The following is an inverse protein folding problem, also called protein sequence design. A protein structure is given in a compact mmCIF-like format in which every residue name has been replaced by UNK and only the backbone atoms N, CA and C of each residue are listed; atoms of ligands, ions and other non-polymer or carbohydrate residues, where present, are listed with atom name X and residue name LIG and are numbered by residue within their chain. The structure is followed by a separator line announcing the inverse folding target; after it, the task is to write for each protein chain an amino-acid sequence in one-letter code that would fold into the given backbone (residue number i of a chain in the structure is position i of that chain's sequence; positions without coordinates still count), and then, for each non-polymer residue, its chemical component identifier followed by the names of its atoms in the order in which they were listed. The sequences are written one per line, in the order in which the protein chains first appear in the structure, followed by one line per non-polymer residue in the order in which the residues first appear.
data_IF_386482608634
#
_entry.id   IF_386482608634
#
_cell.length_a   1.000
_cell.length_b   1.000
_cell.length_c   1.000
_cell.angle_alpha   90.00
_cell.angle_beta   90.00
_cell.angle_gamma   90.00
#
_symmetry.space_group_name_H-M   'P 1'
#
loop_
_entity.id
_entity.type
_entity.pdbx_description
1 polymer ?
#
# COMPACT_ATOMS: atom_id res chain seq x y z
N UNK A 1 -26.82 -36.38 -23.61
CA UNK A 1 -27.29 -37.16 -25.19
C UNK A 1 -28.23 -35.91 -25.54
N UNK A 2 -29.55 -35.82 -25.53
CA UNK A 2 -30.40 -34.67 -26.15
C UNK A 2 -29.32 -33.50 -26.52
N UNK A 3 -29.02 -32.82 -25.46
CA UNK A 3 -28.04 -31.72 -25.87
C UNK A 3 -26.64 -31.84 -26.75
N UNK A 4 -26.53 -33.33 -26.77
CA UNK A 4 -24.90 -33.47 -28.13
C UNK A 4 -25.40 -33.25 -29.04
N UNK A 5 -26.32 -33.47 -29.66
CA UNK A 5 -27.28 -33.45 -30.69
C UNK A 5 -27.65 -32.25 -31.03
N UNK A 6 -28.01 -31.02 -29.97
CA UNK A 6 -28.99 -29.40 -30.53
C UNK A 6 -27.42 -28.78 -30.42
N UNK A 7 -26.19 -28.70 -30.27
CA UNK A 7 -25.46 -27.92 -30.63
C UNK A 7 -24.35 -28.38 -31.62
N UNK A 8 -24.22 -29.27 -31.50
CA UNK A 8 -23.96 -29.85 -33.11
C UNK A 8 -24.37 -29.69 -34.28
N UNK A 9 -25.98 -30.18 -34.51
CA UNK A 9 -26.61 -29.40 -35.37
C UNK A 9 -27.22 -27.78 -35.52
N UNK A 10 -26.93 -27.14 -34.44
CA UNK A 10 -27.12 -25.57 -34.57
C UNK A 10 -25.82 -25.27 -35.60
N UNK A 11 -24.59 -25.54 -34.94
CA UNK A 11 -23.42 -25.50 -35.46
C UNK A 11 -23.10 -25.46 -36.98
N UNK A 12 -23.71 -26.74 -37.05
CA UNK A 12 -23.65 -27.55 -38.90
C UNK A 12 -24.53 -26.68 -38.99
N UNK A 13 -25.68 -26.26 -39.18
CA UNK A 13 -26.85 -25.48 -39.90
C UNK A 13 -26.17 -23.89 -40.06
N UNK A 14 -25.44 -23.60 -39.33
CA UNK A 14 -24.87 -22.31 -39.01
C UNK A 14 -23.77 -22.17 -39.95
N UNK A 15 -22.99 -23.22 -39.86
CA UNK A 15 -21.48 -23.27 -41.07
C UNK A 15 -21.93 -23.92 -42.48
N UNK A 16 -23.13 -24.28 -42.56
CA UNK A 16 -23.49 -24.77 -43.57
C UNK A 16 -24.57 -23.82 -44.56
N UNK A 17 -24.92 -22.53 -43.71
CA UNK A 17 -25.27 -21.09 -44.35
C UNK A 17 -24.94 -20.14 -44.61
N UNK A 18 -23.53 -20.31 -43.75
CA UNK A 18 -22.73 -18.81 -43.84
C UNK A 18 -21.25 -19.81 -45.17
N UNK A 19 -21.38 -20.88 -45.40
CA UNK A 19 -20.22 -21.30 -46.27
C UNK A 19 -20.85 -22.77 -46.56
N UNK A 20 -21.89 -22.05 -47.45
CA UNK A 20 -22.67 -23.35 -48.29
C UNK A 20 -21.74 -24.73 -49.36
N UNK A 21 -20.61 -23.92 -49.93
CA UNK A 21 -19.55 -24.80 -50.84
C UNK A 21 -19.34 -25.54 -49.57
N UNK A 22 -18.51 -25.57 -48.22
CA UNK A 22 -17.82 -26.03 -47.58
C UNK A 22 -18.27 -27.65 -47.07
N UNK A 23 -17.26 -28.53 -47.07
CA UNK A 23 -17.26 -29.95 -46.81
C UNK A 23 -17.53 -30.01 -45.56
N UNK A 24 -18.66 -30.20 -44.46
CA UNK A 24 -18.76 -30.38 -43.29
C UNK A 24 -18.95 -31.55 -42.74
N UNK A 25 -18.39 -32.18 -42.00
CA UNK A 25 -18.44 -33.52 -40.80
C UNK A 25 -18.80 -33.63 -39.87
N UNK A 26 -19.89 -34.39 -39.53
CA UNK A 26 -20.19 -34.35 -37.81
C UNK A 26 -19.61 -35.40 -36.85
N UNK A 27 -18.83 -35.68 -36.14
CA UNK A 27 -18.78 -36.21 -35.64
C UNK A 27 -17.06 -36.82 -36.16
N UNK A 28 -16.46 -36.15 -37.05
CA UNK A 28 -15.07 -36.89 -38.10
C UNK A 28 -14.42 -37.74 -36.70
N UNK A 29 -14.34 -38.69 -37.13
CA UNK A 29 -12.88 -39.82 -36.39
C UNK A 29 -11.55 -39.43 -37.26
N UNK A 30 -10.70 -39.37 -36.79
CA UNK A 30 -8.64 -38.65 -37.84
C UNK A 30 -8.51 -40.86 -37.14
N UNK A 31 -7.15 -40.51 -37.70
CA UNK A 31 -6.31 -41.75 -37.89
C UNK A 31 -5.84 -41.91 -36.68
N UNK A 32 -5.29 -41.24 -35.95
CA UNK A 32 -5.17 -41.07 -34.37
C UNK A 32 -6.51 -41.67 -33.38
N UNK A 33 -7.16 -42.09 -34.30
CA UNK A 33 -9.22 -42.85 -32.88
C UNK A 33 -9.55 -41.40 -32.46
N UNK A 34 -9.34 -40.10 -32.36
CA UNK A 34 -10.06 -39.30 -32.03
C UNK A 34 -10.97 -38.87 -32.84
N UNK A 35 -11.96 -38.24 -31.87
CA UNK A 35 -13.24 -37.41 -32.61
C UNK A 35 -12.72 -35.78 -32.40
N UNK A 36 -13.56 -35.10 -33.36
CA UNK A 36 -13.94 -33.95 -33.54
C UNK A 36 -15.72 -33.80 -33.51
N UNK A 37 -15.81 -32.75 -33.03
CA UNK A 37 -17.57 -32.46 -32.91
C UNK A 37 -18.18 -32.22 -34.07
N UNK A 38 -17.39 -30.91 -34.93
CA UNK A 38 -17.46 -31.03 -36.27
C UNK A 38 -16.59 -30.11 -36.70
N UNK A 39 -16.06 -30.81 -38.07
CA UNK A 39 -14.97 -30.58 -38.95
C UNK A 39 -15.56 -30.21 -40.20
N UNK A 40 -15.02 -28.85 -40.30
CA UNK A 40 -15.45 -27.82 -41.25
C UNK A 40 -13.88 -28.10 -42.63
N UNK A 41 -14.15 -28.26 -43.96
CA UNK A 41 -12.62 -28.30 -45.06
C UNK A 41 -13.48 -27.06 -45.69
N UNK A 42 -12.97 -25.80 -46.08
CA UNK A 42 -13.72 -24.32 -46.79
C UNK A 42 -12.67 -24.95 -48.46
N UNK A 43 -13.68 -24.53 -49.12
CA UNK A 43 -13.51 -24.37 -50.57
C UNK A 43 -12.56 -23.73 -50.89
N UNK A 44 -11.56 -22.69 -50.41
CA UNK A 44 -10.24 -22.16 -50.45
C UNK A 44 -8.84 -23.13 -49.41
N UNK A 45 -9.24 -24.07 -48.93
CA UNK A 45 -8.36 -25.20 -48.30
C UNK A 45 -8.40 -25.21 -47.11
N UNK A 46 -8.58 -24.55 -46.14
CA UNK A 46 -8.32 -24.16 -45.10
C UNK A 46 -9.46 -25.84 -44.13
N UNK A 47 -8.63 -25.81 -43.28
CA UNK A 47 -9.41 -26.61 -42.12
C UNK A 47 -10.29 -26.32 -40.88
N UNK A 48 -11.00 -26.58 -40.73
CA UNK A 48 -11.50 -25.85 -39.10
C UNK A 48 -11.93 -27.16 -38.55
N UNK A 49 -11.53 -27.37 -36.98
CA UNK A 49 -12.20 -28.25 -36.26
C UNK A 49 -12.89 -27.32 -34.79
N UNK A 50 -14.31 -28.15 -34.68
CA UNK A 50 -15.07 -27.25 -33.81
C UNK A 50 -15.08 -27.88 -32.51
N UNK A 51 -15.07 -27.48 -31.18
CA UNK A 51 -15.06 -28.65 -30.04
C UNK A 51 -16.10 -27.74 -28.73
N UNK A 52 -16.73 -28.50 -28.74
CA UNK A 52 -18.10 -28.64 -27.83
C UNK A 52 -17.59 -28.45 -26.08
N UNK A 53 -16.93 -27.94 -25.55
CA UNK A 53 -16.41 -28.37 -24.11
C UNK A 53 -17.61 -28.20 -22.93
N UNK A 54 -18.38 -29.37 -22.34
CA UNK A 54 -19.48 -29.77 -21.59
C UNK A 54 -18.85 -29.77 -20.29
N UNK A 55 -18.06 -30.61 -20.01
CA UNK A 55 -17.56 -30.70 -18.43
C UNK A 55 -16.30 -30.39 -19.09
N UNK A 56 -14.94 -31.08 -17.65
CA UNK A 56 -13.49 -30.63 -17.43
C UNK A 56 -13.16 -31.52 -18.45
N UNK A 57 -12.39 -30.88 -18.91
CA UNK A 57 -11.03 -31.32 -19.99
C UNK A 57 -9.98 -31.29 -19.99
N UNK A 58 -8.91 -32.20 -19.45
CA UNK A 58 -7.51 -32.16 -18.62
C UNK A 58 -6.34 -31.47 -19.83
N UNK A 59 -5.60 -30.63 -19.07
CA UNK A 59 -4.27 -29.94 -19.45
C UNK A 59 -3.49 -30.62 -20.91
N UNK A 60 -3.57 -31.63 -20.39
CA UNK A 60 -2.60 -32.86 -21.10
C UNK A 60 -3.47 -33.35 -22.47
N UNK A 61 -4.78 -33.94 -21.94
CA UNK A 61 -5.71 -33.46 -23.44
C UNK A 61 -5.89 -32.35 -24.28
N UNK A 62 -5.79 -31.50 -23.96
CA UNK A 62 -6.24 -30.33 -24.60
C UNK A 62 -5.21 -30.39 -25.66
N UNK A 63 -3.68 -30.00 -24.84
CA UNK A 63 -2.71 -30.45 -25.59
C UNK A 63 -2.68 -31.17 -26.64
N UNK A 64 -2.93 -32.73 -25.85
CA UNK A 64 -2.89 -33.68 -27.09
C UNK A 64 -3.28 -33.39 -28.69
N UNK A 65 -5.14 -32.71 -28.31
CA UNK A 65 -5.73 -32.45 -29.34
C UNK A 65 -4.84 -31.51 -29.94
N UNK A 66 -5.03 -30.11 -29.22
CA UNK A 66 -4.50 -29.10 -30.22
C UNK A 66 -3.56 -28.97 -30.85
N UNK A 67 -1.99 -30.18 -30.47
CA UNK A 67 -0.97 -30.16 -31.00
C UNK A 67 -1.09 -31.22 -32.42
N UNK A 68 -1.84 -32.07 -32.12
CA UNK A 68 -2.53 -32.56 -33.21
C UNK A 68 -3.33 -32.27 -34.17
N UNK A 69 -3.73 -31.13 -34.43
CA UNK A 69 -4.72 -30.21 -35.15
C UNK A 69 -3.39 -29.27 -35.75
N UNK A 70 -2.91 -28.69 -35.39
CA UNK A 70 -1.73 -27.62 -35.76
C UNK A 70 -0.57 -28.72 -36.68
N UNK A 71 -0.53 -29.88 -36.01
CA UNK A 71 0.66 -31.07 -36.68
C UNK A 71 -0.64 -31.32 -37.99
N UNK A 72 -1.53 -31.09 -38.61
CA UNK A 72 -2.45 -31.58 -40.01
C UNK A 72 -2.61 -29.98 -40.64
N UNK A 73 -2.54 -28.83 -39.87
CA UNK A 73 -2.66 -28.01 -40.81
C UNK A 73 -4.28 -27.88 -40.46
N UNK A 74 -4.98 -27.88 -39.36
CA UNK A 74 -6.22 -27.34 -38.58
C UNK A 74 -5.98 -26.73 -37.74
N UNK A 75 -7.07 -25.57 -38.07
CA UNK A 75 -7.04 -24.55 -37.38
C UNK A 75 -8.28 -24.96 -36.05
N UNK A 76 -8.31 -24.61 -34.76
CA UNK A 76 -9.07 -25.43 -33.29
C UNK A 76 -9.92 -23.77 -32.68
N UNK A 77 -11.19 -24.35 -32.92
CA UNK A 77 -12.30 -23.38 -32.09
C UNK A 77 -12.90 -24.65 -31.09
N UNK A 78 -12.70 -23.25 -29.82
CA UNK A 78 -12.70 -23.92 -28.92
C UNK A 78 -14.57 -23.48 -28.31
N UNK A 79 -15.62 -23.92 -28.04
CA UNK A 79 -16.48 -23.42 -27.93
C UNK A 79 -16.88 -24.34 -26.47
N UNK A 80 -17.11 -23.62 -25.21
CA UNK A 80 -17.30 -23.81 -23.52
C UNK A 80 -18.84 -23.46 -23.36
N UNK A 81 -19.13 -24.50 -23.00
CA UNK A 81 -20.94 -24.87 -22.73
C UNK A 81 -20.98 -23.60 -21.06
N UNK A 82 -21.96 -22.60 -21.81
CA UNK A 82 -21.81 -21.36 -20.86
C UNK A 82 -23.63 -20.95 -20.99
N UNK A 83 -23.31 -19.43 -19.79
CA UNK A 83 -25.01 -19.24 -19.33
C UNK A 83 -24.67 -17.68 -19.93
N UNK A 84 -25.15 -16.52 -20.34
CA UNK A 84 -25.04 -15.53 -20.36
C UNK A 84 -24.90 -14.55 -19.17
N UNK A 85 -25.73 -14.56 -18.47
CA UNK A 85 -25.99 -14.40 -16.70
C UNK A 85 -24.95 -14.28 -15.91
N UNK A 86 -24.48 -15.85 -16.10
CA UNK A 86 -23.36 -16.54 -15.24
C UNK A 86 -22.10 -15.80 -15.88
N UNK A 87 -21.77 -15.45 -16.85
CA UNK A 87 -20.40 -15.55 -17.48
C UNK A 87 -20.49 -13.77 -17.62
N UNK A 88 -21.76 -13.17 -17.58
CA UNK A 88 -21.50 -11.62 -17.43
C UNK A 88 -21.22 -10.60 -16.07
N UNK A 89 -21.85 -11.73 -15.15
CA UNK A 89 -21.85 -11.41 -13.49
C UNK A 89 -20.55 -12.20 -13.14
N UNK A 90 -19.32 -12.53 -13.95
CA UNK A 90 -18.34 -12.79 -13.14
C UNK A 90 -17.38 -12.29 -13.20
N UNK A 91 -17.30 -10.89 -12.18
CA UNK A 91 -16.59 -9.90 -12.22
C UNK A 91 -15.57 -10.06 -11.55
N UNK A 92 -15.00 -11.25 -10.82
CA UNK A 92 -13.67 -11.48 -10.38
C UNK A 92 -13.23 -13.00 -10.34
N UNK A 93 -11.81 -12.91 -10.63
CA UNK A 93 -11.40 -14.49 -11.22
C UNK A 93 -11.30 -15.43 -9.72
N UNK A 94 -12.46 -15.60 -9.41
CA UNK A 94 -12.37 -16.62 -8.45
C UNK A 94 -11.93 -18.01 -8.28
N UNK A 95 -10.82 -18.59 -7.49
CA UNK A 95 -10.01 -19.35 -6.70
C UNK A 95 -10.37 -20.44 -8.41
N UNK A 96 -8.98 -20.41 -8.89
CA UNK A 96 -8.98 -21.70 -9.72
C UNK A 96 -9.22 -23.11 -9.34
N UNK A 97 -9.70 -23.98 -10.36
CA UNK A 97 -9.60 -23.71 -11.75
C UNK A 97 -10.50 -24.75 -12.50
N UNK A 98 -10.14 -24.28 -14.07
CA UNK A 98 -10.64 -25.66 -15.12
C UNK A 98 -9.28 -25.35 -16.39
N UNK A 99 -8.14 -25.63 -16.05
CA UNK A 99 -6.97 -24.81 -17.14
C UNK A 99 -7.19 -23.43 -17.29
N UNK A 100 -7.49 -22.78 -17.32
CA UNK A 100 -8.41 -21.94 -16.21
C UNK A 100 -9.53 -21.62 -16.81
N UNK A 101 -10.38 -22.05 -17.55
CA UNK A 101 -11.24 -21.41 -18.49
C UNK A 101 -10.55 -22.13 -19.80
N UNK A 102 -9.96 -23.14 -19.99
CA UNK A 102 -8.90 -23.17 -20.68
C UNK A 102 -8.25 -21.97 -21.46
N UNK A 103 -7.16 -21.53 -21.74
CA UNK A 103 -6.54 -20.78 -22.28
C UNK A 103 -6.73 -19.76 -23.23
N UNK A 104 -7.36 -18.27 -22.86
CA UNK A 104 -6.95 -17.25 -23.34
C UNK A 104 -6.35 -17.48 -25.12
N UNK A 105 -7.41 -17.88 -25.96
CA UNK A 105 -6.56 -18.76 -27.32
C UNK A 105 -5.36 -18.24 -27.39
N UNK A 106 -4.06 -19.69 -27.11
CA UNK A 106 -2.65 -19.16 -27.79
C UNK A 106 -2.89 -18.57 -29.34
N UNK A 107 -2.76 -17.57 -29.67
CA UNK A 107 -2.37 -16.21 -30.59
C UNK A 107 -3.73 -15.80 -30.32
N UNK A 108 -4.31 -15.09 -29.86
CA UNK A 108 -5.49 -14.56 -29.77
C UNK A 108 -5.91 -13.99 -28.17
N UNK A 109 -6.08 -14.40 -27.33
CA UNK A 109 -6.04 -14.06 -25.51
C UNK A 109 -7.60 -13.78 -25.40
N UNK A 110 -8.54 -15.02 -25.78
CA UNK A 110 -10.13 -14.77 -24.97
C UNK A 110 -10.96 -16.42 -24.78
N UNK A 111 -11.55 -16.04 -23.72
CA UNK A 111 -12.31 -17.13 -24.05
C UNK A 111 -13.81 -17.40 -24.29
N UNK A 112 -14.12 -18.33 -24.98
CA UNK A 112 -15.86 -18.31 -26.27
C UNK A 112 -16.37 -19.23 -25.47
N UNK A 113 -17.76 -18.50 -24.67
CA UNK A 113 -18.90 -19.46 -24.16
C UNK A 113 -19.62 -19.23 -25.04
N UNK A 114 -20.65 -20.47 -25.31
CA UNK A 114 -22.29 -20.32 -26.08
C UNK A 114 -23.31 -20.66 -24.99
N UNK A 115 -24.15 -19.85 -25.17
CA UNK A 115 -25.47 -20.23 -24.54
C UNK A 115 -26.34 -20.87 -25.74
N UNK A 116 -27.05 -21.98 -25.07
CA UNK A 116 -27.72 -22.74 -26.00
C UNK A 116 -29.21 -22.29 -26.01
N UNK A 117 -30.15 -21.41 -24.91
CA UNK A 117 -31.10 -21.38 -24.37
C UNK A 117 -31.73 -19.99 -25.38
N UNK A 118 -30.67 -19.16 -25.19
CA UNK A 118 -30.48 -17.62 -25.74
C UNK A 118 -29.96 -17.57 -26.81
N UNK A 119 -29.67 -18.65 -27.24
CA UNK A 119 -28.50 -18.83 -28.76
C UNK A 119 -27.20 -17.33 -28.73
N UNK A 120 -26.82 -17.44 -27.61
CA UNK A 120 -25.39 -16.06 -27.84
C UNK A 120 -24.23 -16.59 -27.17
N UNK A 121 -23.59 -16.01 -28.08
CA UNK A 121 -22.10 -16.11 -27.64
C UNK A 121 -21.56 -15.29 -26.61
N UNK A 122 -20.76 -16.07 -25.39
CA UNK A 122 -20.17 -14.73 -24.72
C UNK A 122 -18.83 -15.06 -24.94
N UNK A 123 -18.09 -13.80 -25.20
CA UNK A 123 -16.85 -13.76 -25.22
C UNK A 123 -16.05 -12.82 -23.88
N UNK A 124 -15.03 -13.62 -23.42
CA UNK A 124 -14.24 -12.74 -22.65
C UNK A 124 -12.76 -12.85 -22.43
N UNK A 125 -12.48 -11.60 -22.06
CA UNK A 125 -10.88 -11.40 -21.63
C UNK A 125 -10.46 -10.76 -20.47
N UNK A 126 -9.37 -11.34 -19.99
CA UNK A 126 -8.84 -10.57 -18.54
C UNK A 126 -8.34 -8.85 -19.03
N UNK A 127 -8.78 -8.08 -18.59
CA UNK A 127 -7.63 -7.16 -18.52
C UNK A 127 -6.69 -6.74 -17.21
N UNK A 128 -5.75 -7.15 -17.26
CA UNK A 128 -4.19 -6.93 -16.34
C UNK A 128 -3.69 -5.77 -16.11
N UNK A 129 -3.69 -4.67 -15.09
CA UNK A 129 -2.83 -3.96 -14.75
C UNK A 129 -1.62 -4.40 -14.07
N UNK A 130 -0.06 -4.59 -14.19
CA UNK A 130 0.68 -4.77 -13.83
C UNK A 130 1.45 -3.19 -12.69
N UNK A 131 1.40 -3.14 -11.48
CA UNK A 131 1.85 -1.88 -10.97
C UNK A 131 3.35 -1.61 -11.07
N UNK A 132 4.20 -0.54 -11.80
CA UNK A 132 5.57 -0.43 -12.12
C UNK A 132 5.98 0.85 -10.50
N UNK A 133 5.20 0.81 -9.88
CA UNK A 133 5.22 1.93 -8.94
C UNK A 133 5.55 1.07 -7.06
N UNK A 134 4.81 -0.06 -7.52
CA UNK A 134 3.97 -0.55 -6.11
C UNK A 134 4.03 -2.46 -6.03
N UNK A 135 4.97 -2.78 -5.80
CA UNK A 135 5.42 -4.18 -5.82
C UNK A 135 4.16 -5.07 -5.65
N UNK A 136 3.37 -5.47 -5.94
CA UNK A 136 2.38 -6.68 -5.63
C UNK A 136 0.98 -5.98 -5.67
N UNK A 137 1.08 -4.81 -5.96
CA UNK A 137 -0.18 -4.07 -6.18
C UNK A 137 -0.96 -4.56 -7.58
N UNK A 138 -0.28 -5.43 -8.70
CA UNK A 138 -1.40 -6.35 -9.50
C UNK A 138 -2.45 -6.12 -9.54
N UNK A 139 -3.09 -6.03 -10.42
CA UNK A 139 -4.88 -6.00 -10.04
C UNK A 139 -5.19 -6.47 -11.79
N UNK A 140 -6.71 -7.27 -12.01
CA UNK A 140 -6.86 -7.78 -12.74
C UNK A 140 -8.12 -7.85 -12.87
N UNK A 141 -9.13 -7.78 -13.79
CA UNK A 141 -10.91 -7.61 -14.16
C UNK A 141 -10.98 -8.63 -15.16
N UNK A 142 -12.04 -9.04 -15.34
CA UNK A 142 -12.47 -10.30 -16.44
C UNK A 142 -13.50 -9.09 -17.40
N UNK A 143 -13.46 -8.51 -18.20
CA UNK A 143 -14.12 -8.09 -19.48
C UNK A 143 -14.74 -9.19 -20.69
N UNK A 144 -16.29 -9.29 -20.18
CA UNK A 144 -16.63 -10.05 -20.55
C UNK A 144 -17.98 -9.30 -21.24
N UNK A 145 -18.48 -9.96 -22.76
CA UNK A 145 -19.62 -9.45 -23.83
C UNK A 145 -20.52 -10.33 -24.26
N UNK A 146 -21.53 -10.20 -24.93
CA UNK A 146 -22.71 -11.00 -25.36
C UNK A 146 -23.10 -10.36 -26.80
N UNK A 147 -23.17 -11.30 -27.61
CA UNK A 147 -23.71 -11.47 -29.05
C UNK A 147 -24.70 -12.59 -29.40
N UNK A 148 -25.68 -12.13 -30.17
CA UNK A 148 -26.48 -13.22 -30.52
C UNK A 148 -25.66 -13.78 -31.96
N UNK A 149 -26.27 -15.02 -32.00
CA UNK A 149 -25.27 -16.14 -33.09
C UNK A 149 -25.32 -15.05 -34.64
N UNK A 150 -26.45 -14.67 -34.87
CA UNK A 150 -26.55 -13.95 -35.98
C UNK A 150 -25.38 -12.60 -36.06
N UNK A 151 -25.26 -11.91 -35.15
CA UNK A 151 -24.65 -10.92 -34.98
C UNK A 151 -22.83 -11.11 -34.93
N UNK A 152 -22.56 -12.19 -35.24
CA UNK A 152 -21.04 -12.60 -35.50
C UNK A 152 -21.06 -13.55 -36.44
N UNK A 153 -19.56 -13.74 -37.04
CA UNK A 153 -18.56 -14.33 -38.25
C UNK A 153 -17.93 -15.32 -37.60
N UNK A 154 -18.14 -16.50 -37.30
CA UNK A 154 -16.51 -17.40 -37.14
C UNK A 154 -16.32 -17.70 -38.89
N UNK A 155 -14.52 -17.23 -38.60
CA UNK A 155 -14.02 -17.24 -40.01
C UNK A 155 -13.40 -18.84 -39.45
N UNK A 156 -12.59 -19.04 -40.86
CA UNK A 156 -11.87 -19.89 -41.62
C UNK A 156 -10.92 -20.18 -41.06
N UNK A 157 -10.12 -19.68 -39.87
CA UNK A 157 -9.00 -20.00 -39.10
C UNK A 157 -9.94 -20.35 -37.74
N UNK A 158 -11.29 -20.07 -37.18
CA UNK A 158 -11.31 -20.17 -35.77
C UNK A 158 -11.90 -19.10 -35.16
N UNK A 159 -11.17 -17.49 -35.96
CA UNK A 159 -11.46 -16.62 -35.51
C UNK A 159 -12.92 -15.89 -35.57
N UNK A 160 -13.65 -15.07 -34.50
CA UNK A 160 -14.87 -14.65 -34.24
C UNK A 160 -14.40 -13.09 -34.75
N UNK A 161 -15.33 -12.63 -35.92
CA UNK A 161 -15.36 -11.66 -36.42
C UNK A 161 -16.45 -10.81 -35.55
N UNK A 162 -16.55 -9.89 -34.81
CA UNK A 162 -17.63 -8.82 -33.77
C UNK A 162 -16.94 -7.71 -33.02
N UNK A 163 -17.46 -6.76 -32.90
CA UNK A 163 -17.16 -5.64 -31.70
C UNK A 163 -16.55 -5.34 -30.53
N UNK A 164 -16.03 -7.14 -30.41
CA UNK A 164 -15.76 -7.25 -29.08
C UNK A 164 -13.82 -6.69 -29.02
N UNK A 165 -13.42 -6.60 -29.78
CA UNK A 165 -11.93 -6.09 -29.38
C UNK A 165 -11.84 -4.58 -29.49
N UNK A 166 -13.16 -3.65 -30.03
CA UNK A 166 -13.06 -2.13 -29.64
C UNK A 166 -13.48 -1.75 -28.74
N UNK A 167 -14.43 -2.80 -28.13
CA UNK A 167 -15.06 -2.31 -26.82
C UNK A 167 -13.96 -3.21 -26.09
N UNK A 168 -13.11 -4.16 -26.10
CA UNK A 168 -12.31 -4.60 -24.84
C UNK A 168 -11.42 -3.16 -24.82
N UNK A 169 -10.98 -3.09 -25.66
CA UNK A 169 -9.77 -1.82 -25.92
C UNK A 169 -9.71 -0.44 -25.29
N UNK A 170 -11.14 0.19 -25.15
CA UNK A 170 -11.83 0.98 -24.47
C UNK A 170 -12.17 0.78 -23.34
N UNK A 171 -12.54 -0.63 -23.19
CA UNK A 171 -12.77 -0.78 -21.43
C UNK A 171 -11.20 -0.78 -20.59
N UNK A 172 -10.42 -1.12 -21.25
CA UNK A 172 -9.06 -1.68 -21.19
C UNK A 172 -8.31 -0.45 -20.77
N UNK A 173 -7.74 0.73 -21.63
CA UNK A 173 -7.88 2.22 -21.79
C UNK A 173 -8.21 2.56 -20.41
N UNK A 174 -9.68 2.68 -19.82
CA UNK A 174 -10.08 3.04 -19.05
C UNK A 174 -9.57 2.77 -17.66
N UNK A 175 -9.31 1.69 -17.59
CA UNK A 175 -9.49 0.81 -16.15
C UNK A 175 -7.66 0.72 -16.22
N UNK A 176 -6.97 0.66 -17.48
CA UNK A 176 -6.12 1.03 -16.68
C UNK A 176 -5.20 2.27 -16.25
N UNK A 177 -5.91 3.49 -16.77
CA UNK A 177 -5.69 4.67 -16.81
C UNK A 177 -6.41 5.29 -15.39
N UNK A 178 -7.14 4.15 -14.94
CA UNK A 178 -7.74 4.52 -13.48
C UNK A 178 -6.98 4.19 -12.39
N UNK A 179 -6.18 2.81 -13.00
CA UNK A 179 -5.31 2.01 -11.83
C UNK A 179 -3.92 2.64 -12.11
N UNK A 180 -3.46 3.42 -12.92
CA UNK A 180 -2.15 4.19 -12.97
C UNK A 180 -2.32 5.34 -12.19
N UNK A 181 -3.71 6.15 -12.13
CA UNK A 181 -4.03 7.02 -10.97
C UNK A 181 -3.88 6.68 -9.40
N UNK A 182 -4.66 5.62 -9.08
CA UNK A 182 -4.63 5.06 -8.02
C UNK A 182 -3.40 5.06 -7.15
N UNK A 183 -2.36 4.32 -8.09
CA UNK A 183 -1.36 3.65 -8.24
C UNK A 183 -0.36 5.01 -7.59
N UNK A 184 -0.34 6.04 -8.35
CA UNK A 184 0.22 7.14 -8.16
C UNK A 184 0.26 7.95 -6.47
N UNK A 185 -1.14 8.08 -6.76
CA UNK A 185 -1.77 8.63 -5.75
C UNK A 185 -1.35 7.61 -4.47
N UNK A 186 -1.37 6.48 -4.10
CA UNK A 186 -1.07 5.58 -3.27
C UNK A 186 0.75 6.30 -3.20
N UNK A 187 1.54 6.12 -3.92
CA UNK A 187 3.05 6.72 -3.82
C UNK A 187 3.18 8.11 -3.15
N UNK A 188 2.19 8.85 -3.39
CA UNK A 188 1.81 9.78 -3.00
C UNK A 188 2.08 9.82 -1.21
N UNK A 189 0.48 9.73 -0.96
CA UNK A 189 0.24 8.99 -0.07
C UNK A 189 1.64 8.42 1.47
N UNK A 190 2.30 7.08 0.49
CA UNK A 190 3.38 6.43 1.43
C UNK A 190 4.48 7.83 1.34
N UNK A 191 4.58 8.52 0.68
CA UNK A 191 5.95 9.26 0.72
C UNK A 191 5.77 10.41 1.58
N UNK A 192 4.25 10.84 1.70
CA UNK A 192 4.26 12.11 2.56
C UNK A 192 4.27 10.90 4.01
N UNK A 193 3.62 10.24 4.17
CA UNK A 193 4.02 9.46 5.64
C UNK A 193 4.78 9.18 6.14
N UNK A 194 5.60 9.24 4.98
CA UNK A 194 7.41 8.45 5.52
C UNK A 194 8.08 10.14 6.15
N UNK A 195 7.75 11.16 5.40
CA UNK A 195 7.93 12.74 5.63
C UNK A 195 7.63 12.77 7.02
N UNK A 196 6.55 12.45 7.08
CA UNK A 196 5.72 13.15 8.80
C UNK A 196 6.35 12.32 10.01
N UNK A 197 6.56 10.70 9.26
CA UNK A 197 7.41 9.69 10.43
C UNK A 197 8.98 10.05 10.63
N UNK A 198 9.27 10.94 9.34
CA UNK A 198 10.81 11.34 10.02
C UNK A 198 10.75 12.62 10.39
N UNK A 199 9.91 13.95 10.43
CA UNK A 199 9.86 14.55 11.43
C UNK A 199 9.22 14.51 12.87
N UNK A 200 8.66 13.49 13.02
CA UNK A 200 8.41 12.85 14.13
C UNK A 200 9.55 12.28 15.11
N UNK A 201 10.20 11.46 14.51
CA UNK A 201 11.60 11.12 14.89
C UNK A 201 12.45 12.13 15.32
N UNK A 202 12.91 12.96 14.46
CA UNK A 202 13.66 13.73 14.69
C UNK A 202 13.25 14.62 15.94
N UNK A 203 12.20 15.08 16.00
CA UNK A 203 11.55 15.84 17.43
C UNK A 203 11.72 15.16 18.51
N UNK A 204 11.68 13.64 18.73
CA UNK A 204 11.86 12.48 19.20
C UNK A 204 12.83 12.73 19.82
N UNK A 205 14.05 12.54 18.87
CA UNK A 205 15.44 13.00 19.61
C UNK A 205 15.99 14.51 19.63
N UNK A 206 15.36 15.23 19.47
CA UNK A 206 15.77 16.55 20.00
C UNK A 206 15.06 16.92 21.29
N UNK A 207 14.70 16.21 21.54
CA UNK A 207 13.39 16.24 22.72
C UNK A 207 14.19 15.32 24.18
N UNK A 208 14.90 14.06 23.29
CA UNK A 208 15.77 13.63 24.21
C UNK A 208 17.41 14.35 24.38
N UNK A 209 17.86 14.58 23.86
CA UNK A 209 19.22 15.46 23.75
C UNK A 209 18.89 16.75 24.63
N UNK A 210 17.84 17.50 24.51
CA UNK A 210 17.42 18.42 25.55
C UNK A 210 16.89 17.85 27.09
N UNK A 211 16.21 17.01 26.99
CA UNK A 211 16.35 15.87 28.17
C UNK A 211 17.26 15.71 29.06
N UNK A 212 18.40 15.14 28.24
CA UNK A 212 20.10 14.34 28.81
C UNK A 212 20.82 16.34 29.46
N UNK A 213 20.51 17.29 28.24
CA UNK A 213 21.11 18.07 28.64
C UNK A 213 20.74 18.56 30.12
N UNK A 214 19.10 18.78 30.24
CA UNK A 214 18.67 19.34 31.78
C UNK A 214 19.29 18.56 32.26
N UNK A 215 19.18 17.15 32.60
CA UNK A 215 20.48 16.53 33.50
C UNK A 215 21.56 16.77 33.90
N UNK A 216 22.43 17.04 32.93
CA UNK A 216 23.54 17.33 33.21
C UNK A 216 23.68 18.71 33.82
N UNK A 217 22.55 19.38 33.32
CA UNK A 217 22.61 20.68 34.20
C UNK A 217 22.18 20.67 35.32
N UNK A 218 21.27 19.72 35.87
CA UNK A 218 21.15 19.47 37.01
C UNK A 218 22.14 19.01 38.36
N UNK A 219 22.68 17.98 37.26
CA UNK A 219 23.40 17.54 38.40
C UNK A 219 24.99 18.83 38.43
N UNK A 220 25.31 19.40 37.46
CA UNK A 220 26.11 21.04 37.49
C UNK A 220 25.68 21.60 38.33
N UNK A 221 24.40 21.80 38.59
CA UNK A 221 23.60 22.52 40.22
C UNK A 221 23.81 21.95 41.35
N UNK A 222 23.55 20.58 41.43
CA UNK A 222 23.63 19.83 42.47
C UNK A 222 24.95 19.93 43.03
N UNK A 223 25.90 19.36 42.55
CA UNK A 223 27.41 19.26 42.58
C UNK A 223 27.76 21.27 42.88
N UNK A 224 28.04 21.49 42.51
CA UNK A 224 28.01 22.83 43.14
C UNK A 224 27.79 23.59 44.29
N UNK A 225 26.83 23.15 44.35
CA UNK A 225 25.83 23.27 45.68
C UNK A 225 26.53 22.80 47.05
N UNK A 226 26.37 21.22 46.56
CA UNK A 226 27.11 20.96 47.73
C UNK A 226 28.91 21.32 47.98
N UNK A 227 29.32 21.56 47.14
CA UNK A 227 30.67 22.53 46.98
C UNK A 227 30.74 24.02 48.19
N UNK A 228 29.58 24.50 48.20
CA UNK A 228 29.33 25.23 48.87
C UNK A 228 28.93 24.80 50.29
N UNK A 229 29.86 24.43 51.16
CA UNK A 229 29.15 24.08 52.61
C UNK A 229 29.47 25.61 53.48
N UNK A 230 28.13 25.63 53.76
CA UNK A 230 27.41 26.71 54.80
C UNK A 230 28.80 27.16 55.15
N UNK A 231 29.30 28.48 54.78
CA UNK A 231 30.33 29.19 55.94
C UNK A 231 29.43 29.32 57.45
N UNK A 232 30.78 28.53 58.14
CA UNK A 232 30.44 29.19 59.65
C UNK A 232 30.38 30.37 60.31
N UNK A 233 29.50 30.70 60.13
CA UNK A 233 29.15 32.24 60.74
C UNK A 233 30.61 32.10 62.02
N UNK A 234 31.19 33.51 61.85
CA UNK A 234 32.42 33.72 62.54
C UNK A 234 32.36 33.79 63.91
N UNK A 235 31.14 34.27 64.29
CA UNK A 235 30.50 35.23 65.20
C UNK A 235 28.98 34.79 65.31
N UNK A 236 28.81 34.88 67.07
CA UNK A 236 27.11 34.37 67.49
C UNK A 236 26.70 35.84 67.96
N UNK A 237 25.33 36.21 67.66
CA UNK A 237 24.60 36.87 67.62
C UNK A 237 24.62 37.66 69.08
N UNK A 238 24.81 36.97 69.59
CA UNK A 238 25.11 37.55 71.66
C UNK A 238 26.58 38.21 71.67
N UNK A 239 27.03 38.00 70.77
CA UNK A 239 28.46 38.92 70.82
C UNK A 239 28.40 40.42 70.11
N UNK A 240 27.07 40.63 69.56
CA UNK A 240 27.02 41.99 69.25
C UNK A 240 25.70 42.58 69.97
N UNK A 241 25.97 43.52 71.23
CA UNK A 241 25.58 44.02 72.33
C UNK A 241 25.57 45.55 71.89
N UNK A 242 24.57 46.89 72.21
CA UNK A 242 25.22 47.95 72.24
C UNK A 242 26.25 48.75 73.11
N UNK A 243 27.24 49.33 72.14
CA UNK A 243 29.13 49.41 72.58
C UNK A 243 29.50 48.62 72.03
N UNK A 244 29.49 47.61 71.73
CA UNK A 244 30.00 46.51 70.71
C UNK A 244 31.30 47.09 69.78
N UNK A 245 32.32 47.36 69.70
CA UNK A 245 33.40 47.51 68.88
C UNK A 245 33.21 46.66 67.80
N UNK A 246 33.35 47.35 66.27
CA UNK A 246 33.45 46.34 65.52
C UNK A 246 34.28 47.20 64.46
N UNK A 247 35.37 45.82 63.48
CA UNK A 247 35.55 46.71 61.82
C UNK A 247 34.64 46.03 60.96
N UNK A 248 34.23 47.06 60.23
CA UNK A 248 33.05 46.28 59.16
C UNK A 248 33.69 47.03 57.61
N UNK A 249 34.42 45.91 56.85
CA UNK A 249 34.67 45.84 55.57
C UNK A 249 34.64 47.05 55.12
N UNK A 250 33.46 48.12 54.98
CA UNK A 250 33.04 48.97 53.96
C UNK A 250 33.31 50.56 54.89
N UNK A 251 33.25 49.93 56.55
CA UNK A 251 32.66 51.22 56.91
C UNK A 251 33.73 51.32 58.02
N UNK A 252 35.27 50.78 58.57
CA UNK A 252 36.20 50.77 59.38
C UNK A 252 35.71 50.27 60.34
N UNK A 253 36.34 51.29 61.91
CA UNK A 253 35.45 50.88 63.00
C UNK A 253 34.56 51.30 63.18
N UNK A 254 33.49 50.46 63.64
CA UNK A 254 32.13 51.25 64.06
C UNK A 254 31.47 50.66 65.47
N UNK A 255 31.04 51.19 66.05
CA UNK A 255 29.97 50.67 67.55
C UNK A 255 28.87 50.40 66.85
N UNK A 256 28.21 49.07 67.38
CA UNK A 256 27.06 49.03 67.49
C UNK A 256 25.85 49.77 68.67
N UNK A 257 24.82 50.67 67.59
CA UNK A 257 24.03 51.36 68.82
C UNK A 257 23.12 50.59 69.12
N UNK A 258 22.35 49.70 67.75
CA UNK A 258 21.20 49.14 68.25
C UNK A 258 20.87 47.67 67.64
N UNK A 259 20.20 46.98 68.22
CA UNK A 259 20.42 45.61 67.77
C UNK A 259 18.42 45.26 67.16
N UNK A 260 17.57 45.52 66.41
CA UNK A 260 16.09 45.30 66.32
C UNK A 260 15.90 44.13 65.35
N UNK A 261 15.59 42.96 66.08
CA UNK A 261 15.35 41.59 65.27
C UNK A 261 16.26 41.31 64.46
N UNK A 262 16.33 41.12 63.05
CA UNK A 262 17.26 40.67 62.15
C UNK A 262 18.27 42.00 61.72
N UNK A 263 18.42 43.05 62.59
CA UNK A 263 18.83 44.32 61.80
C UNK A 263 19.44 44.85 62.95
N UNK A 264 21.26 44.97 62.59
CA UNK A 264 21.81 45.81 63.33
C UNK A 264 22.10 47.52 62.57
N UNK A 265 22.32 48.68 63.83
CA UNK A 265 22.34 49.97 63.25
C UNK A 265 23.89 49.96 63.91
N UNK A 266 24.25 50.28 63.23
CA UNK A 266 26.44 50.68 63.65
C UNK A 266 26.46 52.49 63.58
N UNK A 267 27.35 52.86 64.08
CA UNK A 267 27.99 54.28 64.20
C UNK A 267 29.32 54.09 63.60
N UNK A 268 29.69 54.77 63.13
CA UNK A 268 30.71 55.19 62.01
C UNK A 268 31.43 56.22 61.90
N UNK A 269 32.76 57.02 61.65
CA UNK A 269 33.10 58.29 61.72
C UNK A 269 32.63 59.04 62.24
N UNK A 270 32.44 60.03 62.04
CA UNK A 270 32.27 61.32 62.61
C UNK A 270 30.84 61.59 63.13
N UNK A 271 30.39 60.00 63.38
CA UNK A 271 28.56 59.94 63.81
C UNK A 271 27.60 59.09 62.86
N UNK A 272 27.57 59.06 61.64
CA UNK A 272 27.51 58.42 60.63
C UNK A 272 26.37 57.33 61.32
N UNK A 273 25.08 57.13 60.88
CA UNK A 273 24.53 55.82 61.40
C UNK A 273 24.18 54.83 60.20
N UNK A 274 24.55 53.44 60.12
CA UNK A 274 23.92 52.63 58.65
C UNK A 274 23.58 51.11 59.43
N UNK A 275 22.31 51.19 58.90
CA UNK A 275 21.30 49.61 59.26
C UNK A 275 21.98 48.67 58.46
N UNK A 276 22.42 47.25 59.14
CA UNK A 276 22.52 46.01 57.97
C UNK A 276 21.88 45.32 58.66
N UNK A 277 21.91 43.95 57.92
CA UNK A 277 21.01 42.99 58.23
C UNK A 277 21.90 41.93 58.91
N UNK A 278 21.71 41.31 60.41
CA UNK A 278 22.13 40.60 60.84
C UNK A 278 22.78 39.31 60.61
N UNK A 279 22.18 38.66 59.37
CA UNK A 279 23.16 38.01 58.47
C UNK A 279 24.24 38.31 57.73
N UNK A 280 23.92 39.94 57.25
CA UNK A 280 25.78 40.06 56.46
C UNK A 280 26.74 40.49 57.67
N UNK A 281 26.18 40.38 58.66
CA UNK A 281 27.36 40.69 59.81
C UNK A 281 27.96 39.32 59.85
N UNK A 282 27.40 38.57 59.75
CA UNK A 282 27.38 36.88 60.38
C UNK A 282 28.43 36.31 59.46
N UNK A 283 28.04 36.16 58.23
CA UNK A 283 28.75 35.99 56.33
C UNK A 283 29.48 36.64 56.75
N UNK A 284 30.36 37.75 57.42
CA UNK A 284 31.62 37.79 57.20
C UNK A 284 32.13 39.73 56.55
N UNK A 285 30.71 40.37 56.82
CA UNK A 285 31.20 41.41 56.41
C UNK A 285 31.93 41.96 57.47
N UNK A 286 31.24 42.00 58.65
CA UNK A 286 32.35 42.19 59.77
C UNK A 286 33.54 41.16 59.72
N UNK A 287 34.92 41.99 59.83
CA UNK A 287 36.19 41.41 59.91
C UNK A 287 36.68 40.72 61.09
N UNK A 288 36.39 41.76 62.09
CA UNK A 288 36.38 41.16 63.75
C UNK A 288 35.85 42.00 64.99
N UNK A 289 35.17 41.14 66.13
CA UNK A 289 34.65 42.12 66.52
C UNK A 289 36.28 42.76 67.60
N UNK A 290 36.74 44.07 67.43
CA UNK A 290 37.06 45.11 68.80
C UNK A 290 37.00 44.77 70.43
N UNK A 291 37.83 44.05 70.93
CA UNK A 291 38.06 43.70 72.25
C UNK A 291 38.63 44.77 72.84
N UNK A 292 38.47 45.40 73.96
CA UNK A 292 39.50 46.41 74.69
C UNK A 292 39.88 46.14 75.71
#
# INVERSE_FOLDING_TARGET
NIYSTSYTMLFYTYFRNMYGDAQISISKNFSNKRRTDLYIEFKSGEKLAVEFQRTDLDKSEWKIRHDFYKDNDISDLWIINGCEHKVLENTKQLSSSFFEQIMLNEHKKIAVYFDIIDLKFCISKNIRYIDKHIVGNDSEILFSKSYNIEDIKIMTDGNIDCSFYQEYEKAAERYLGQKEKESLELVRLQNEKLEIEKMFSENESKDEEIQKTREIIGELIKNNNQKMLPRQNKYTIEQFSPGTMISHRSFGKAEVKEISGNWVTIKYGRGQTHTISLNNCLRGIIVNIIEE
#
